data_IF_217856526492
#
_entry.id   IF_217856526492
#
_cell.length_a   1.000
_cell.length_b   1.000
_cell.length_c   1.000
_cell.angle_alpha   90.00
_cell.angle_beta   90.00
_cell.angle_gamma   90.00
#
_symmetry.space_group_name_H-M   'P 1'
#
loop_
_entity.id
_entity.type
_entity.pdbx_description
1 polymer ?
#
# COMPACT_ATOMS: atom_id res chain seq x y z
N UNK A 1 0.63 4.56 -24.42
CA UNK A 1 1.48 5.58 -23.06
C UNK A 1 1.10 5.00 -22.34
N UNK A 2 2.13 4.57 -22.03
CA UNK A 2 2.24 3.81 -20.44
C UNK A 2 2.13 5.35 -19.37
N UNK A 3 0.90 5.25 -18.21
CA UNK A 3 1.13 6.27 -17.72
C UNK A 3 2.09 6.12 -16.57
N UNK A 4 2.81 6.45 -16.37
CA UNK A 4 3.52 6.00 -15.38
C UNK A 4 2.85 7.22 -13.71
N UNK A 5 1.62 6.46 -13.70
CA UNK A 5 1.05 7.41 -12.13
C UNK A 5 1.35 6.66 -11.15
N UNK A 6 2.77 6.16 -10.78
CA UNK A 6 3.26 5.18 -9.57
C UNK A 6 3.42 6.44 -8.58
N UNK A 7 2.81 6.09 -7.61
CA UNK A 7 3.03 6.47 -6.27
C UNK A 7 4.01 6.02 -5.64
N UNK A 8 5.28 7.51 -5.49
CA UNK A 8 6.28 6.70 -4.87
C UNK A 8 6.59 6.49 -3.48
N UNK A 9 7.35 5.30 -2.94
CA UNK A 9 7.35 5.86 -1.66
C UNK A 9 8.57 4.75 -1.32
N UNK A 10 9.50 5.17 -0.44
CA UNK A 10 11.10 4.97 -0.37
C UNK A 10 11.04 3.50 -0.02
N UNK A 11 11.97 2.76 -0.40
CA UNK A 11 12.02 1.28 -0.26
C UNK A 11 12.26 1.01 1.24
N UNK A 12 12.86 1.78 1.90
CA UNK A 12 13.21 1.82 3.29
C UNK A 12 12.03 1.65 4.21
N UNK A 13 11.21 2.39 3.75
CA UNK A 13 9.71 2.95 4.03
C UNK A 13 8.68 1.40 4.08
N UNK A 14 8.98 0.81 2.69
CA UNK A 14 8.32 -0.57 2.35
C UNK A 14 8.82 -1.61 3.20
N UNK A 15 10.01 -1.74 3.73
CA UNK A 15 10.75 -2.81 4.14
C UNK A 15 10.24 -2.68 5.55
N UNK A 16 10.31 -1.44 6.27
CA UNK A 16 9.85 -1.14 7.74
C UNK A 16 8.43 -1.88 7.82
N UNK A 17 7.43 -1.31 7.04
CA UNK A 17 6.00 -1.58 6.83
C UNK A 17 5.83 -3.39 6.50
N UNK A 18 6.68 -3.81 5.94
CA UNK A 18 7.12 -5.40 6.26
C UNK A 18 7.31 -5.94 7.13
N UNK A 19 8.30 -5.59 7.67
CA UNK A 19 8.54 -6.62 9.17
C UNK A 19 7.75 -5.72 10.44
N UNK A 20 6.78 -4.80 10.36
CA UNK A 20 5.85 -4.40 11.42
C UNK A 20 4.20 -5.57 10.71
N UNK A 21 4.32 -5.60 9.40
CA UNK A 21 3.24 -6.60 9.16
C UNK A 21 3.55 -7.51 9.93
N UNK A 22 4.82 -8.48 9.46
CA UNK A 22 5.18 -9.88 10.19
C UNK A 22 5.28 -9.60 11.63
N UNK A 23 5.31 -8.71 12.34
CA UNK A 23 5.47 -8.89 13.69
C UNK A 23 3.64 -8.67 14.07
N UNK A 24 2.81 -8.69 13.74
CA UNK A 24 1.70 -8.33 13.46
C UNK A 24 0.98 -7.26 14.03
N UNK A 25 2.12 -6.23 13.98
CA UNK A 25 1.47 -4.76 14.39
C UNK A 25 0.07 -4.00 13.64
N UNK A 26 -0.58 -4.59 13.11
CA UNK A 26 -1.79 -4.28 12.25
C UNK A 26 -2.85 -5.08 12.44
N UNK A 27 -3.24 -5.91 13.74
CA UNK A 27 -4.28 -6.90 14.35
C UNK A 27 -5.38 -6.12 13.67
N UNK A 28 -6.29 -6.96 13.38
CA UNK A 28 -7.79 -6.80 12.58
C UNK A 28 -7.89 -6.14 11.42
N UNK A 29 -6.68 -5.55 10.40
CA UNK A 29 -6.82 -4.62 9.28
C UNK A 29 -6.10 -6.66 7.96
N UNK A 30 -6.90 -5.98 7.11
CA UNK A 30 -6.72 -6.27 5.64
C UNK A 30 -5.24 -5.86 5.66
N UNK A 31 -4.04 -6.46 4.60
CA UNK A 31 -2.72 -6.33 4.10
C UNK A 31 -3.61 -4.91 3.69
N UNK A 32 -4.18 -4.62 2.63
CA UNK A 32 -4.35 -3.42 1.79
C UNK A 32 -4.42 -2.12 3.03
N UNK A 33 -5.69 -2.36 3.48
CA UNK A 33 -5.93 -1.50 4.79
C UNK A 33 -5.08 -1.17 5.77
N UNK A 34 -4.29 -2.15 6.41
CA UNK A 34 -2.94 -1.62 6.68
C UNK A 34 -1.97 -0.93 5.79
N UNK A 35 -1.57 -0.94 5.00
CA UNK A 35 -1.02 0.07 3.76
C UNK A 35 -1.45 1.28 3.94
N UNK A 36 -2.49 1.16 3.64
CA UNK A 36 -3.26 2.76 3.28
C UNK A 36 -3.05 3.56 4.36
N UNK A 37 -3.50 2.60 5.70
CA UNK A 37 -3.65 3.69 6.78
C UNK A 37 -2.02 4.35 7.16
N UNK A 38 -1.09 3.23 7.16
CA UNK A 38 0.64 3.14 7.85
C UNK A 38 1.25 4.29 6.74
N UNK A 39 0.56 5.04 5.36
CA UNK A 39 1.39 5.55 4.44
C UNK A 39 0.00 6.86 4.56
N UNK A 40 -0.57 6.87 5.28
CA UNK A 40 -2.08 8.15 5.10
C UNK A 40 -2.43 8.13 4.13
N UNK A 41 -2.38 7.20 2.53
CA UNK A 41 -2.83 7.77 1.77
C UNK A 41 -4.22 7.91 1.57
N UNK A 42 -5.26 8.07 2.38
CA UNK A 42 -6.26 8.91 2.33
C UNK A 42 -6.16 10.62 2.65
N UNK A 43 -4.92 11.08 2.38
CA UNK A 43 -4.71 12.61 2.52
C UNK A 43 -3.86 12.53 0.42
N UNK A 44 -4.47 11.63 -0.10
CA UNK A 44 -3.81 12.02 -1.52
C UNK A 44 -5.08 12.44 -2.56
N UNK A 45 -5.12 12.95 -3.53
CA UNK A 45 -6.29 13.26 -4.46
C UNK A 45 -6.90 12.18 -4.84
N UNK A 46 -6.44 11.19 -5.56
CA UNK A 46 -7.01 10.03 -6.12
C UNK A 46 -7.03 9.20 -5.16
N UNK A 47 -7.98 8.86 -4.82
CA UNK A 47 -8.71 8.08 -3.93
C UNK A 47 -9.53 6.64 -5.27
N UNK A 48 -9.80 6.72 -5.66
CA UNK A 48 -10.47 5.72 -6.74
C UNK A 48 -9.58 4.70 -6.19
N UNK A 49 -8.32 4.83 -7.22
CA UNK A 49 -7.44 3.62 -7.07
C UNK A 49 -7.03 3.08 -5.44
N UNK A 50 -7.13 4.33 -4.53
CA UNK A 50 -6.70 3.90 -3.45
C UNK A 50 -7.69 2.86 -2.50
N UNK A 51 -9.16 3.17 -2.94
CA UNK A 51 -9.66 2.61 -2.78
C UNK A 51 -10.03 0.97 -2.78
N UNK A 52 -9.55 0.24 -3.92
CA UNK A 52 -9.47 -0.44 -4.68
C UNK A 52 -8.14 -1.38 -3.61
N UNK A 53 -7.02 -0.75 -3.05
CA UNK A 53 -6.77 -1.47 -2.28
C UNK A 53 -6.83 -1.44 -0.77
N UNK A 54 -7.42 -0.52 -0.45
CA UNK A 54 -7.82 -0.25 0.99
C UNK A 54 -9.21 -1.43 1.31
N UNK A 55 -9.69 -2.21 0.32
CA UNK A 55 -10.23 -2.85 0.73
C UNK A 55 -10.00 -4.56 0.21
N UNK A 56 -8.56 -4.72 -0.35
CA UNK A 56 -7.55 -6.03 -0.64
C UNK A 56 -7.35 -6.70 0.44
N UNK A 57 -6.74 -7.69 0.69
CA UNK A 57 -6.40 -8.47 1.25
C UNK A 57 -5.19 -9.39 0.84
N UNK A 58 -4.36 -9.81 1.40
CA UNK A 58 -3.69 -11.16 1.06
C UNK A 58 -2.52 -10.49 -0.25
N UNK A 59 -2.51 -11.78 -0.84
CA UNK A 59 -2.42 -11.80 -2.43
C UNK A 59 -2.49 -10.38 -3.44
N UNK A 60 -3.73 -10.28 -3.43
CA UNK A 60 -4.56 -9.14 -3.94
C UNK A 60 -4.14 -7.69 -3.43
N UNK A 61 -3.63 -7.41 -2.69
CA UNK A 61 -3.08 -6.37 -1.57
C UNK A 61 -1.42 -6.50 -2.49
N UNK A 62 -1.32 -7.18 -2.19
CA UNK A 62 0.86 -6.87 -2.51
C UNK A 62 0.49 -7.13 -4.14
N UNK A 63 -0.31 -7.41 -5.01
CA UNK A 63 -0.39 -7.28 -6.52
C UNK A 63 -0.76 -5.82 -6.64
N UNK A 64 -1.27 -5.38 -5.88
CA UNK A 64 -1.66 -3.85 -5.82
C UNK A 64 -0.79 -2.50 -5.32
N UNK A 65 -0.40 -3.43 -4.90
CA UNK A 65 0.90 -2.47 -4.31
C UNK A 65 2.12 -2.49 -5.33
N UNK A 66 2.12 -3.23 -5.84
CA UNK A 66 3.43 -3.28 -6.95
C UNK A 66 2.69 -2.36 -7.92
N UNK A 67 1.95 -2.45 -8.05
CA UNK A 67 1.00 -1.96 -9.78
C UNK A 67 0.59 -0.90 -9.12
N UNK A 68 0.80 0.22 -8.21
CA UNK A 68 0.07 1.03 -7.75
C UNK A 68 1.46 2.48 -7.28
N UNK A 69 2.08 1.55 -6.94
CA UNK A 69 3.49 1.88 -6.34
C UNK A 69 4.85 1.70 -6.65
N UNK A 70 6.11 2.73 -7.22
CA UNK A 70 7.28 2.62 -7.26
C UNK A 70 7.96 2.91 -6.35
N UNK A 71 9.15 1.34 -5.91
CA UNK A 71 9.93 1.69 -5.19
C UNK A 71 10.76 2.21 -5.17
N UNK A 72 11.43 3.57 -5.01
CA UNK A 72 12.62 4.14 -5.39
C UNK A 72 13.95 3.93 -3.50
#
# INVERSE_FOLDING_TARGET
METDFSLQIERAAYEEFVRLWSQGSFEHQRLGQAFYNHFNLHKLADQASLRSLYEADGKKALRLILILFHLH
#
